data_IF_334853641262
#
_entry.id   IF_334853641262
#
_cell.length_a   1.000
_cell.length_b   1.000
_cell.length_c   1.000
_cell.angle_alpha   90.00
_cell.angle_beta   90.00
_cell.angle_gamma   90.00
#
_symmetry.space_group_name_H-M   'P 1'
#
loop_
_entity.id
_entity.type
_entity.pdbx_description
1 polymer ?
#
# COMPACT_ATOMS: atom_id res chain seq x y z
N UNK A 1 43.17 38.09 -27.35
CA UNK A 1 42.13 38.86 -27.75
C UNK A 1 40.74 38.28 -26.73
N UNK A 2 40.84 39.55 -25.85
CA UNK A 2 39.83 40.12 -25.10
C UNK A 2 38.15 39.42 -25.07
N UNK A 3 38.05 38.74 -23.89
CA UNK A 3 37.55 39.60 -22.40
C UNK A 3 36.17 39.77 -22.85
N UNK A 4 34.69 39.95 -22.67
CA UNK A 4 33.88 40.68 -22.15
C UNK A 4 32.81 39.74 -21.14
N UNK A 5 32.76 39.98 -20.00
CA UNK A 5 31.72 40.24 -19.03
C UNK A 5 30.38 40.92 -19.61
N UNK A 6 29.25 40.62 -19.16
CA UNK A 6 28.27 41.62 -19.17
C UNK A 6 27.48 41.35 -17.80
N UNK A 7 27.44 42.05 -17.22
CA UNK A 7 26.63 42.64 -15.32
C UNK A 7 25.31 43.10 -16.19
N UNK A 8 23.93 42.64 -16.04
CA UNK A 8 23.60 44.00 -15.07
C UNK A 8 22.42 43.68 -14.59
N UNK A 9 22.25 44.58 -12.69
CA UNK A 9 21.96 44.86 -12.31
C UNK A 9 20.70 45.40 -11.94
N UNK A 10 20.50 44.95 -10.79
CA UNK A 10 19.64 45.52 -9.66
C UNK A 10 18.76 47.23 -9.56
N UNK A 11 18.19 47.45 -9.19
CA UNK A 11 17.95 49.35 -8.53
C UNK A 11 17.23 48.57 -7.29
N UNK A 12 18.11 49.52 -6.18
CA UNK A 12 17.85 49.12 -4.88
C UNK A 12 16.37 50.50 -4.39
N UNK A 13 16.40 50.57 -2.97
CA UNK A 13 15.83 51.68 -2.21
C UNK A 13 14.00 51.79 -2.59
N UNK A 14 13.37 51.70 -1.15
CA UNK A 14 13.89 52.57 0.21
C UNK A 14 12.87 52.14 1.33
N UNK A 15 13.07 51.70 3.05
CA UNK A 15 12.81 51.97 3.87
C UNK A 15 11.62 52.96 4.02
N UNK A 16 10.54 53.07 4.57
CA UNK A 16 10.02 54.19 5.33
C UNK A 16 9.15 53.33 6.63
N UNK A 17 9.75 53.56 7.71
CA UNK A 17 9.27 53.46 9.50
C UNK A 17 8.14 54.60 9.39
N UNK A 18 6.84 53.57 10.01
CA UNK A 18 6.20 54.49 11.11
C UNK A 18 5.68 53.77 11.98
N UNK A 19 5.63 54.46 13.36
CA UNK A 19 5.29 53.79 14.44
C UNK A 19 4.21 54.58 15.00
N UNK A 20 3.49 53.63 15.72
CA UNK A 20 2.16 54.08 16.63
C UNK A 20 0.51 53.95 16.46
N UNK A 21 0.12 53.74 16.94
CA UNK A 21 -0.53 53.29 18.63
C UNK A 21 -1.43 52.82 18.56
N UNK A 22 -2.07 51.76 19.48
CA UNK A 22 -2.64 51.41 20.55
C UNK A 22 -4.44 51.47 20.34
N UNK A 23 -4.87 50.47 20.42
CA UNK A 23 -6.44 49.97 20.94
C UNK A 23 -6.91 48.54 20.85
N UNK A 24 -6.68 47.77 21.90
CA UNK A 24 -7.46 48.03 22.98
C UNK A 24 -9.08 47.14 22.42
N UNK A 25 -9.15 45.81 22.68
CA UNK A 25 -10.41 45.24 23.41
C UNK A 25 -10.01 43.85 23.54
N UNK A 26 -10.35 43.86 24.93
CA UNK A 26 -10.61 42.70 25.92
C UNK A 26 -11.83 42.34 25.49
N UNK A 27 -11.80 40.81 25.46
CA UNK A 27 -13.52 40.16 25.26
C UNK A 27 -12.63 38.79 26.08
N UNK A 28 -13.76 39.23 27.99
CA UNK A 28 -13.62 38.27 29.14
C UNK A 28 -13.76 36.68 28.36
N UNK A 29 -12.99 35.88 29.64
CA UNK A 29 -13.68 34.21 29.86
C UNK A 29 -14.90 34.36 30.17
N UNK A 30 -15.57 33.22 29.51
CA UNK A 30 -16.42 32.69 29.94
C UNK A 30 -16.41 30.88 29.59
N UNK A 31 -15.38 30.68 31.45
CA UNK A 31 -15.20 29.01 31.63
C UNK A 31 -16.68 28.91 31.83
N UNK A 32 -17.25 27.91 31.07
CA UNK A 32 -18.60 27.38 31.39
C UNK A 32 -18.12 26.16 31.96
N UNK A 33 -18.72 25.89 33.44
CA UNK A 33 -18.93 25.22 34.65
C UNK A 33 -18.73 23.55 34.38
N UNK A 34 -18.17 22.99 34.56
CA UNK A 34 -18.65 21.18 34.86
C UNK A 34 -19.84 21.22 35.72
N UNK A 35 -20.71 20.38 34.92
CA UNK A 35 -21.82 19.88 36.30
C UNK A 35 -22.20 18.62 35.77
N UNK A 36 -21.39 17.71 36.52
CA UNK A 36 -21.55 16.45 36.51
C UNK A 36 -22.68 15.94 37.07
N UNK A 37 -23.70 15.30 36.25
CA UNK A 37 -25.04 14.29 36.96
C UNK A 37 -24.86 13.10 36.21
N UNK A 38 -23.88 12.11 37.26
CA UNK A 38 -24.56 10.97 36.89
C UNK A 38 -25.92 10.76 36.92
N UNK A 39 -26.03 9.45 35.82
CA UNK A 39 -27.63 8.70 35.50
C UNK A 39 -27.18 7.64 34.97
N UNK A 40 -27.22 6.47 35.22
CA UNK A 40 -26.79 5.45 33.83
C UNK A 40 -28.01 4.76 33.20
N UNK A 41 -27.73 3.89 32.42
CA UNK A 41 -28.38 2.55 31.69
C UNK A 41 -28.87 3.18 30.12
N UNK A 42 -28.14 2.66 29.32
CA UNK A 42 -27.95 2.55 28.01
C UNK A 42 -26.99 2.99 26.89
N UNK A 43 -26.42 1.92 26.68
CA UNK A 43 -24.96 1.97 25.76
C UNK A 43 -25.95 1.92 24.05
N UNK A 44 -26.27 3.22 23.76
CA UNK A 44 -26.52 3.16 22.48
C UNK A 44 -25.24 3.50 21.76
N UNK A 45 -24.95 2.63 21.09
CA UNK A 45 -23.60 2.85 19.93
C UNK A 45 -23.67 3.80 19.30
N UNK A 46 -23.44 4.95 19.75
CA UNK A 46 -23.94 6.29 18.86
C UNK A 46 -22.85 5.92 17.46
N UNK A 47 -24.32 6.21 16.74
CA UNK A 47 -23.42 6.28 14.84
C UNK A 47 -23.02 7.51 15.02
N UNK A 48 -21.64 7.50 15.16
CA UNK A 48 -20.20 8.57 14.41
C UNK A 48 -19.00 8.01 14.36
N UNK A 49 -19.41 7.63 13.22
CA UNK A 49 -17.73 7.85 12.33
C UNK A 49 -18.17 8.28 10.74
N UNK A 50 -18.67 8.97 10.65
CA UNK A 50 -19.38 9.26 8.94
C UNK A 50 -18.35 10.59 8.27
N UNK A 51 -16.93 10.67 8.48
CA UNK A 51 -16.37 11.58 7.90
C UNK A 51 -14.75 11.26 7.81
N UNK A 52 -14.26 10.14 8.01
CA UNK A 52 -12.59 10.16 7.88
C UNK A 52 -12.83 9.76 6.34
N UNK A 53 -12.21 10.59 5.69
CA UNK A 53 -11.58 10.95 4.53
C UNK A 53 -9.89 10.11 4.44
N UNK A 54 -10.10 8.89 4.68
CA UNK A 54 -8.37 8.19 4.29
C UNK A 54 -7.75 8.71 3.07
N UNK A 55 -8.12 9.15 2.52
CA UNK A 55 -7.31 9.83 0.69
C UNK A 55 -6.70 11.19 1.41
N UNK A 56 -7.41 11.88 1.35
CA UNK A 56 -7.50 13.81 2.36
C UNK A 56 -6.29 13.00 3.79
N UNK A 57 -6.50 11.93 4.58
CA UNK A 57 -5.61 11.91 5.77
C UNK A 57 -3.72 11.25 5.15
N UNK A 58 -4.20 10.70 4.43
CA UNK A 58 -3.30 9.97 3.96
C UNK A 58 -1.95 11.27 2.82
N UNK A 59 -2.80 11.85 1.76
CA UNK A 59 -2.20 13.01 1.41
C UNK A 59 -1.42 14.02 2.61
N UNK A 60 -2.24 14.45 4.01
CA UNK A 60 -1.97 15.15 4.96
C UNK A 60 -0.36 14.81 5.73
N UNK A 61 -0.52 13.16 5.73
CA UNK A 61 0.15 12.33 6.60
C UNK A 61 1.63 12.57 5.56
N UNK A 62 1.47 12.25 4.78
CA UNK A 62 2.81 12.43 3.50
C UNK A 62 3.61 13.73 3.26
N UNK A 63 2.55 14.69 3.43
CA UNK A 63 3.34 16.34 3.76
C UNK A 63 3.73 16.19 5.10
N UNK A 64 3.34 15.72 6.09
CA UNK A 64 3.85 15.88 7.21
C UNK A 64 5.14 15.78 7.13
N UNK A 65 6.13 16.66 8.53
CA UNK A 65 7.48 16.76 8.98
C UNK A 65 7.75 15.34 9.10
N UNK A 66 7.34 14.49 10.00
CA UNK A 66 7.81 13.34 10.66
C UNK A 66 7.65 12.30 9.64
N UNK A 67 6.99 12.25 8.04
CA UNK A 67 7.16 11.72 7.40
C UNK A 67 8.51 11.58 6.28
N UNK A 68 8.87 10.06 5.85
CA UNK A 68 10.02 10.18 5.14
C UNK A 68 9.44 8.56 4.04
N UNK A 69 9.59 9.08 2.58
CA UNK A 69 9.61 8.31 1.83
C UNK A 69 10.55 8.46 0.40
N UNK A 70 10.97 9.19 0.51
CA UNK A 70 12.32 9.45 -0.40
C UNK A 70 13.75 9.05 0.10
N UNK A 71 14.10 8.44 1.22
CA UNK A 71 15.23 7.65 1.79
C UNK A 71 15.88 9.33 2.59
N UNK A 72 17.46 8.70 2.59
CA UNK A 72 18.10 9.79 3.70
C UNK A 72 19.30 10.28 3.08
N UNK A 73 19.95 9.93 1.61
CA UNK A 73 20.69 11.04 0.78
C UNK A 73 21.77 9.58 1.00
N UNK A 74 21.68 8.12 1.81
CA UNK A 74 22.79 7.19 1.71
C UNK A 74 22.79 6.22 0.70
N UNK A 75 21.85 6.21 -0.21
CA UNK A 75 21.59 5.69 -1.24
C UNK A 75 23.01 4.71 -1.86
N UNK A 76 24.05 5.52 -2.07
CA UNK A 76 24.68 4.70 -3.12
C UNK A 76 25.53 3.74 -2.22
N UNK A 77 26.24 4.01 -1.10
CA UNK A 77 26.69 3.64 0.17
C UNK A 77 26.02 1.94 0.09
N UNK A 78 24.50 2.66 0.58
CA UNK A 78 23.36 1.62 0.52
C UNK A 78 23.23 0.43 0.12
N UNK A 79 23.53 0.58 -1.30
CA UNK A 79 23.30 -0.56 -2.26
C UNK A 79 24.82 -1.07 -2.57
N UNK A 80 26.07 -0.56 -2.84
CA UNK A 80 27.42 -1.30 -2.68
C UNK A 80 27.13 -2.33 -1.35
N UNK A 81 26.81 -1.84 0.01
CA UNK A 81 26.40 -3.27 0.96
C UNK A 81 25.23 -3.86 0.83
N UNK A 82 24.34 -3.81 -0.01
CA UNK A 82 23.45 -4.49 -0.29
C UNK A 82 23.79 -5.78 -1.22
N UNK A 83 24.55 -4.77 -2.14
CA UNK A 83 25.47 -5.82 -3.21
C UNK A 83 26.26 -7.07 -3.08
N UNK A 84 26.68 -6.07 -1.86
CA UNK A 84 28.22 -7.41 -1.18
C UNK A 84 27.41 -8.44 -0.34
N UNK A 85 25.68 -8.22 0.27
CA UNK A 85 25.76 -8.95 1.14
C UNK A 85 24.52 -9.65 0.49
N UNK A 86 23.95 -9.76 -0.99
CA UNK A 86 23.24 -10.44 -1.55
C UNK A 86 23.54 -10.94 -3.33
N UNK A 87 24.86 -10.42 -3.14
CA UNK A 87 25.35 -11.46 -4.82
C UNK A 87 26.24 -12.10 -4.79
N UNK A 88 26.95 -13.22 -5.35
CA UNK A 88 27.47 -14.07 -5.05
C UNK A 88 28.49 -13.98 -6.62
N UNK A 89 29.74 -14.94 -6.64
CA UNK A 89 30.71 -14.80 -7.60
C UNK A 89 30.14 -16.06 -8.69
N UNK A 90 29.26 -16.75 -8.32
CA UNK A 90 28.69 -17.95 -9.02
C UNK A 90 28.13 -17.28 -10.21
N UNK A 91 27.04 -16.22 -9.43
CA UNK A 91 25.74 -15.60 -10.50
C UNK A 91 26.52 -14.47 -11.00
N UNK A 92 27.71 -14.18 -11.08
CA UNK A 92 29.01 -13.31 -12.00
C UNK A 92 29.15 -13.84 -12.79
N UNK A 93 29.59 -15.46 -12.70
CA UNK A 93 30.13 -16.38 -13.78
C UNK A 93 29.27 -16.94 -14.59
N UNK A 94 27.74 -17.12 -13.91
CA UNK A 94 26.43 -17.31 -14.89
C UNK A 94 26.55 -16.28 -16.20
N UNK A 95 26.22 -14.84 -15.44
CA UNK A 95 25.88 -13.83 -16.52
C UNK A 95 27.25 -13.25 -17.35
N UNK A 96 28.36 -13.89 -16.80
CA UNK A 96 29.16 -13.54 -18.23
C UNK A 96 29.96 -14.34 -19.20
N UNK A 97 28.98 -15.86 -18.88
CA UNK A 97 28.45 -16.50 -19.98
C UNK A 97 27.32 -16.56 -20.47
N UNK A 98 26.59 -16.03 -20.38
CA UNK A 98 25.26 -15.94 -21.33
C UNK A 98 24.29 -16.21 -20.57
N UNK A 99 24.37 -16.23 -19.12
CA UNK A 99 23.22 -17.31 -18.14
C UNK A 99 23.37 -18.75 -17.86
N UNK A 100 24.38 -19.31 -18.25
CA UNK A 100 24.55 -20.73 -18.79
C UNK A 100 25.89 -20.56 -18.54
N UNK A 101 26.66 -22.08 -17.07
CA UNK A 101 27.72 -22.46 -17.19
C UNK A 101 27.60 -24.03 -17.11
N UNK A 102 28.71 -24.51 -17.41
CA UNK A 102 28.40 -26.00 -17.30
C UNK A 102 30.23 -26.45 -16.53
N UNK A 103 29.87 -26.73 -15.26
CA UNK A 103 31.16 -27.58 -14.07
C UNK A 103 30.78 -29.01 -14.46
N UNK A 104 31.73 -29.53 -15.49
CA UNK A 104 32.20 -31.06 -15.44
C UNK A 104 30.79 -32.02 -15.79
N UNK A 105 30.10 -32.13 -15.42
CA UNK A 105 28.91 -33.14 -15.93
C UNK A 105 27.60 -32.55 -15.75
N UNK A 106 27.63 -31.01 -14.95
CA UNK A 106 26.28 -29.99 -14.56
C UNK A 106 26.57 -28.97 -15.21
N UNK A 107 25.23 -29.02 -15.63
CA UNK A 107 24.61 -27.14 -16.68
C UNK A 107 24.10 -26.83 -15.72
N UNK A 108 24.62 -25.43 -15.10
CA UNK A 108 23.46 -24.47 -14.44
C UNK A 108 23.23 -23.45 -15.43
N UNK A 109 21.51 -23.03 -15.27
CA UNK A 109 21.57 -21.73 -16.61
C UNK A 109 20.38 -20.93 -14.79
N UNK A 110 20.73 -19.82 -15.59
CA UNK A 110 19.87 -18.94 -14.56
C UNK A 110 19.09 -18.05 -15.56
N UNK A 111 18.00 -17.95 -14.86
CA UNK A 111 16.93 -16.66 -15.60
C UNK A 111 17.11 -15.52 -15.76
N UNK A 112 16.76 -14.60 -16.97
CA UNK A 112 17.42 -13.29 -17.50
C UNK A 112 16.92 -12.36 -16.20
N UNK A 113 16.04 -12.67 -15.82
CA UNK A 113 15.02 -12.30 -14.72
C UNK A 113 15.13 -12.89 -13.15
N UNK A 114 15.73 -12.32 -12.61
CA UNK A 114 16.19 -13.00 -10.57
C UNK A 114 16.26 -11.75 -10.24
N UNK A 115 15.98 -11.86 -8.64
CA UNK A 115 16.27 -11.41 -7.33
C UNK A 115 15.77 -10.46 -7.53
N UNK A 116 16.40 -8.98 -6.36
CA UNK A 116 15.17 -7.67 -6.24
C UNK A 116 14.74 -7.40 -7.53
N UNK A 117 13.73 -7.35 -7.22
CA UNK A 117 12.81 -6.39 -8.51
C UNK A 117 13.32 -4.92 -7.66
N UNK A 118 12.87 -3.83 -8.25
CA UNK A 118 12.88 -2.04 -7.92
C UNK A 118 12.42 -1.96 -6.73
N UNK A 119 11.12 -2.63 -6.68
CA UNK A 119 10.39 -2.31 -5.32
C UNK A 119 10.52 -2.74 -4.32
N UNK A 120 11.56 -3.92 -4.27
CA UNK A 120 11.98 -4.56 -3.03
C UNK A 120 12.93 -4.22 -2.71
N UNK A 121 14.01 -3.60 -3.78
CA UNK A 121 15.01 -3.18 -3.34
C UNK A 121 15.41 -2.00 -3.09
N UNK A 122 14.43 -0.79 -3.51
CA UNK A 122 14.26 0.53 -3.04
C UNK A 122 13.63 0.23 -1.48
N UNK A 123 12.93 -0.69 -1.32
CA UNK A 123 12.24 -1.05 0.21
C UNK A 123 13.22 -1.20 0.87
N UNK A 124 13.87 -2.43 0.86
CA UNK A 124 15.56 -2.38 1.89
C UNK A 124 16.50 -1.70 1.49
N UNK A 125 16.90 -1.10 0.52
CA UNK A 125 17.61 0.21 0.97
C UNK A 125 17.13 1.22 1.49
N UNK A 126 15.90 1.62 1.57
CA UNK A 126 15.68 2.93 2.67
C UNK A 126 15.58 2.33 3.55
N UNK A 127 14.76 1.16 4.10
CA UNK A 127 14.91 0.48 5.57
C UNK A 127 16.78 0.36 6.01
N UNK A 128 17.68 0.35 5.70
CA UNK A 128 19.19 0.27 5.71
C UNK A 128 19.57 1.79 5.86
N UNK A 129 18.88 2.78 4.85
CA UNK A 129 18.74 4.30 5.13
C UNK A 129 18.29 4.81 6.38
N UNK A 130 17.80 4.09 6.50
CA UNK A 130 16.85 4.61 8.10
C UNK A 130 17.34 4.27 9.46
N UNK A 131 18.11 2.94 9.55
CA UNK A 131 18.92 2.74 10.76
C UNK A 131 20.44 3.47 10.44
N UNK A 132 21.19 3.99 9.25
CA UNK A 132 21.96 5.02 9.16
C UNK A 132 21.94 6.39 9.41
N UNK A 133 20.77 6.61 9.18
CA UNK A 133 19.83 8.27 9.79
C UNK A 133 19.80 7.83 10.87
N UNK A 134 18.93 7.32 11.59
CA UNK A 134 19.14 7.44 13.17
C UNK A 134 19.82 6.31 13.70
N UNK A 135 20.66 6.25 14.24
CA UNK A 135 21.87 5.33 14.66
C UNK A 135 21.38 4.81 15.90
N UNK A 136 20.92 5.94 16.80
CA UNK A 136 20.44 5.74 18.32
C UNK A 136 19.00 5.35 18.60
N UNK A 137 17.92 5.57 18.10
CA UNK A 137 16.47 5.50 18.02
C UNK A 137 16.41 4.35 18.15
N UNK A 138 15.25 3.62 18.42
CA UNK A 138 14.29 2.86 18.70
C UNK A 138 13.88 2.87 17.35
N UNK A 139 14.10 2.03 16.17
CA UNK A 139 13.43 1.41 14.94
C UNK A 139 12.45 0.35 14.80
N UNK A 140 11.29 0.43 14.82
CA UNK A 140 10.28 -0.80 14.59
C UNK A 140 9.98 -1.15 13.11
N UNK A 141 9.40 -2.01 12.81
CA UNK A 141 9.03 -2.14 11.33
C UNK A 141 7.45 -3.21 11.91
N UNK A 142 6.07 -2.53 10.77
CA UNK A 142 5.32 -3.08 11.14
C UNK A 142 4.84 -4.65 10.83
N UNK A 143 5.34 -5.14 9.65
CA UNK A 143 6.07 -6.04 9.27
C UNK A 143 7.08 -6.94 8.97
N UNK A 144 7.42 -8.00 8.55
CA UNK A 144 8.64 -8.14 7.59
C UNK A 144 8.35 -7.06 6.68
N UNK A 145 9.59 -6.52 6.33
CA UNK A 145 10.32 -5.31 5.19
C UNK A 145 9.64 -6.22 3.81
N UNK A 146 9.85 -7.27 3.50
CA UNK A 146 9.38 -8.24 2.17
C UNK A 146 9.77 -10.14 2.97
N UNK A 147 8.90 -10.71 2.10
CA UNK A 147 8.76 -12.11 2.82
C UNK A 147 10.69 -12.89 2.36
N UNK A 148 11.57 -12.44 2.83
CA UNK A 148 13.10 -12.48 2.66
C UNK A 148 13.10 -12.82 4.28
N UNK A 149 13.58 -14.16 4.82
CA UNK A 149 14.19 -13.91 6.46
C UNK A 149 15.40 -13.92 6.52
N UNK A 150 16.11 -13.85 5.10
CA UNK A 150 17.73 -13.59 5.49
C UNK A 150 17.38 -11.93 5.46
N UNK A 151 16.86 -11.29 4.65
CA UNK A 151 16.53 -9.95 5.28
C UNK A 151 15.64 -9.17 6.14
N UNK A 152 14.98 -10.07 7.22
CA UNK A 152 14.47 -9.99 8.02
C UNK A 152 15.66 -10.34 9.17
N UNK A 153 16.35 -10.57 9.21
CA UNK A 153 16.90 -11.39 10.18
C UNK A 153 18.53 -9.91 10.12
N UNK A 154 18.74 -9.73 8.86
CA UNK A 154 19.57 -8.46 8.78
C UNK A 154 19.44 -7.77 9.29
N UNK A 155 18.11 -7.04 8.94
CA UNK A 155 17.13 -5.35 10.20
C UNK A 155 17.28 -5.83 11.26
N UNK A 156 16.77 -7.06 11.99
CA UNK A 156 16.63 -7.83 13.51
C UNK A 156 18.13 -7.49 14.18
N UNK A 157 19.48 -7.75 13.56
CA UNK A 157 20.83 -7.81 13.38
C UNK A 157 21.24 -5.93 13.61
N UNK A 158 20.41 -5.54 12.88
CA UNK A 158 20.53 -3.90 12.57
C UNK A 158 19.55 -3.23 13.94
N UNK A 159 19.22 -4.05 14.39
CA UNK A 159 18.41 -3.40 15.98
C UNK A 159 16.85 -2.64 15.06
N UNK A 160 16.32 -3.21 14.03
CA UNK A 160 15.17 -2.96 13.62
C UNK A 160 14.34 -4.09 13.81
N UNK A 161 13.28 -3.73 14.81
CA UNK A 161 12.34 -4.65 15.90
C UNK A 161 11.18 -4.59 15.11
N UNK A 162 10.38 -6.03 15.13
CA UNK A 162 9.35 -6.17 14.82
C UNK A 162 8.46 -5.83 16.14
N UNK A 163 7.38 -5.06 15.24
CA UNK A 163 5.88 -4.79 16.56
C UNK A 163 5.47 -6.02 16.83
N UNK A 164 4.91 -6.40 18.07
CA UNK A 164 4.71 -7.70 18.96
C UNK A 164 3.18 -8.04 18.08
N UNK A 165 2.93 -8.93 18.35
CA UNK A 165 1.48 -9.17 17.80
C UNK A 165 0.98 -10.82 18.87
N UNK A 166 -0.37 -10.11 19.59
CA UNK A 166 -0.81 -10.54 20.57
C UNK A 166 -1.86 -10.99 19.84
N UNK A 167 -2.84 -12.33 20.14
CA UNK A 167 -3.96 -12.35 19.47
C UNK A 167 -4.58 -12.52 18.10
N UNK A 168 -3.53 -12.28 17.22
CA UNK A 168 -3.77 -11.70 15.64
C UNK A 168 -3.71 -9.97 16.06
N UNK A 169 -3.37 -9.55 16.71
CA UNK A 169 -3.50 -7.87 16.54
C UNK A 169 -1.74 -7.18 17.30
N UNK A 170 -2.03 -5.97 16.05
CA UNK A 170 -0.59 -5.79 16.51
C UNK A 170 -0.46 -4.93 17.66
N UNK A 171 0.40 -5.06 19.15
CA UNK A 171 0.46 -3.96 20.10
C UNK A 171 1.56 -2.63 19.60
N UNK A 172 0.66 -1.58 19.01
CA UNK A 172 1.83 -0.34 18.56
C UNK A 172 1.62 0.60 20.21
N UNK A 173 1.28 -0.14 21.32
CA UNK A 173 1.59 0.40 22.37
C UNK A 173 3.22 0.46 23.08
N UNK A 174 3.87 -0.40 22.70
CA UNK A 174 5.26 -0.43 22.88
C UNK A 174 5.92 0.64 22.13
N UNK A 175 5.83 1.68 20.78
CA UNK A 175 5.85 2.37 20.06
C UNK A 175 5.69 3.70 21.14
N UNK A 176 7.07 4.92 21.19
CA UNK A 176 6.75 5.79 21.83
C UNK A 176 6.83 6.86 20.83
N UNK A 177 6.72 8.05 21.39
CA UNK A 177 7.00 9.41 20.67
C UNK A 177 8.31 9.16 20.45
N UNK A 178 8.65 9.72 19.25
CA UNK A 178 10.02 9.76 18.91
C UNK A 178 10.51 8.43 18.32
N UNK A 179 9.80 7.63 18.91
CA UNK A 179 10.76 5.91 17.88
C UNK A 179 10.56 6.41 16.01
N UNK A 180 11.30 5.64 15.41
CA UNK A 180 11.22 5.39 13.74
C UNK A 180 10.64 4.11 13.47
N UNK A 181 9.02 4.38 13.12
CA UNK A 181 8.58 3.13 12.16
C UNK A 181 8.02 3.15 10.71
N UNK A 182 9.35 2.07 10.03
CA UNK A 182 9.44 1.48 8.99
C UNK A 182 8.15 1.02 8.60
N UNK A 183 7.34 1.46 7.56
CA UNK A 183 6.12 0.43 7.00
C UNK A 183 6.70 -0.20 5.69
N UNK A 184 6.44 -1.73 5.62
CA UNK A 184 7.35 -2.43 4.94
C UNK A 184 7.05 -2.09 3.41
N UNK A 185 7.16 -2.98 2.49
CA UNK A 185 7.28 -2.82 0.58
C UNK A 185 5.63 -3.08 0.74
N UNK A 186 5.35 -4.01 1.18
CA UNK A 186 3.53 -4.01 0.98
C UNK A 186 2.66 -3.41 1.16
N UNK A 187 3.09 -2.18 2.39
CA UNK A 187 2.40 -0.95 2.61
C UNK A 187 1.74 -1.73 3.81
N UNK A 188 0.84 -0.54 4.95
CA UNK A 188 0.13 -0.64 5.37
C UNK A 188 -0.79 -0.37 5.90
N UNK A 189 -2.19 -0.92 6.58
CA UNK A 189 -3.53 -0.38 6.52
C UNK A 189 -3.43 1.02 7.44
N UNK A 190 -4.89 1.66 6.30
CA UNK A 190 -5.20 2.83 7.12
C UNK A 190 -5.56 2.70 8.61
N UNK A 191 -5.52 2.18 9.42
CA UNK A 191 -5.71 2.23 11.07
C UNK A 191 -4.44 2.01 11.28
N UNK A 192 -3.38 1.29 11.22
CA UNK A 192 -2.04 0.98 11.07
C UNK A 192 -1.65 2.79 10.92
N UNK A 193 -1.52 3.37 10.19
CA UNK A 193 -0.99 4.78 9.88
C UNK A 193 -1.65 5.52 10.56
N UNK A 194 -3.08 5.91 10.98
CA UNK A 194 -3.70 6.75 11.53
C UNK A 194 -3.36 6.35 13.28
N UNK A 195 -3.24 5.32 13.87
CA UNK A 195 -2.19 4.62 15.35
C UNK A 195 -0.78 5.43 15.51
N UNK A 196 -0.32 5.11 14.38
CA UNK A 196 1.39 5.54 14.28
C UNK A 196 1.44 7.70 14.17
N UNK A 197 0.47 8.00 13.20
CA UNK A 197 0.45 9.37 13.14
C UNK A 197 0.26 10.18 14.36
N UNK A 198 -0.81 9.25 15.70
CA UNK A 198 -1.62 9.77 16.92
C UNK A 198 -0.51 9.72 17.57
N UNK A 199 0.85 9.10 17.43
CA UNK A 199 1.87 8.97 18.31
C UNK A 199 3.11 10.01 18.27
N UNK A 200 3.09 10.80 17.09
CA UNK A 200 4.44 11.80 16.92
C UNK A 200 5.37 10.80 16.76
N UNK A 201 5.53 9.98 15.82
CA UNK A 201 6.58 9.29 15.56
C UNK A 201 7.30 9.29 14.53
N UNK A 202 8.60 9.18 14.09
CA UNK A 202 9.03 9.30 12.49
C UNK A 202 8.90 8.18 11.47
N UNK A 203 8.12 8.35 10.75
CA UNK A 203 7.29 7.31 9.72
C UNK A 203 8.28 7.45 8.71
N UNK A 204 8.73 6.42 8.44
CA UNK A 204 9.53 5.43 7.16
C UNK A 204 9.03 4.65 6.18
N UNK A 205 8.11 5.37 5.16
CA UNK A 205 7.53 4.85 4.27
C UNK A 205 8.23 3.72 3.20
N UNK A 206 8.38 2.88 3.17
CA UNK A 206 9.03 1.98 1.79
C UNK A 206 8.32 1.42 1.26
N UNK A 207 7.28 1.63 1.28
CA UNK A 207 5.96 0.98 0.16
C UNK A 207 5.96 0.76 -1.25
N UNK A 208 5.93 -0.17 -2.22
CA UNK A 208 6.33 -0.18 -3.24
C UNK A 208 5.77 0.63 -4.50
N UNK A 209 6.20 1.62 -4.77
CA UNK A 209 5.34 2.31 -5.90
C UNK A 209 4.06 1.62 -7.07
N UNK A 210 4.07 0.37 -7.04
CA UNK A 210 2.80 -0.14 -7.80
C UNK A 210 2.02 -0.53 -6.50
N UNK A 211 2.26 -1.00 -5.47
CA UNK A 211 1.29 -1.16 -4.39
C UNK A 211 0.35 0.40 -4.25
N UNK A 212 1.01 1.30 -3.91
CA UNK A 212 0.62 2.71 -3.89
C UNK A 212 -0.47 2.79 -5.60
N UNK A 213 0.00 2.33 -6.51
CA UNK A 213 -0.85 2.50 -7.46
C UNK A 213 -2.52 1.90 -7.23
N UNK A 214 -2.14 0.38 -6.68
CA UNK A 214 -3.45 0.04 -6.68
C UNK A 214 -4.16 1.13 -5.58
N UNK A 215 -4.01 1.23 -4.38
CA UNK A 215 -4.58 1.88 -3.50
C UNK A 215 -5.27 3.33 -4.17
N UNK A 216 -4.59 3.70 -4.79
CA UNK A 216 -5.62 4.90 -6.08
C UNK A 216 -6.42 4.82 -6.33
N UNK A 217 -5.95 3.62 -7.11
CA UNK A 217 -7.28 2.85 -7.79
C UNK A 217 -8.44 2.24 -7.06
N UNK A 218 -8.43 1.20 -5.91
CA UNK A 218 -9.36 1.26 -5.17
C UNK A 218 -10.15 2.55 -4.36
N UNK A 219 -9.23 3.22 -3.88
CA UNK A 219 -9.69 5.12 -3.94
C UNK A 219 -10.66 5.83 -4.85
N UNK A 220 -10.25 5.09 -6.42
CA UNK A 220 -10.90 5.73 -7.34
C UNK A 220 -12.66 5.21 -7.51
N UNK A 221 -12.30 3.87 -7.04
CA UNK A 221 -13.90 2.80 -6.93
C UNK A 221 -14.51 3.44 -5.60
N UNK A 222 -13.72 3.95 -4.92
CA UNK A 222 -14.70 4.08 -3.83
C UNK A 222 -15.58 6.01 -3.96
N UNK A 223 -14.79 6.51 -4.68
CA UNK A 223 -14.98 8.02 -5.09
C UNK A 223 -16.21 7.77 -6.31
N UNK A 224 -16.14 6.91 -6.91
CA UNK A 224 -17.16 6.66 -7.89
C UNK A 224 -18.60 5.65 -7.71
N UNK A 225 -18.86 5.20 -6.18
CA UNK A 225 -19.12 3.97 -5.91
C UNK A 225 -19.38 3.01 -6.49
N UNK A 226 -18.19 2.12 -7.34
CA UNK A 226 -17.92 1.50 -7.54
C UNK A 226 -17.31 0.72 -6.46
N UNK A 227 -17.65 -0.52 -6.46
CA UNK A 227 -17.19 -2.02 -5.09
C UNK A 227 -15.75 -2.72 -5.95
N UNK A 228 -15.00 -2.41 -5.00
CA UNK A 228 -13.81 -3.16 -5.33
C UNK A 228 -13.79 -4.59 -5.67
N UNK A 229 -13.87 -5.53 -6.79
CA UNK A 229 -12.63 -6.66 -7.01
C UNK A 229 -11.67 -7.06 -6.73
N UNK A 230 -11.32 -7.43 -5.75
CA UNK A 230 -9.64 -7.51 -5.74
C UNK A 230 -9.45 -8.68 -5.56
N UNK A 231 -8.58 -8.94 -6.54
CA UNK A 231 -7.57 -10.33 -6.73
C UNK A 231 -6.54 -10.45 -6.30
N UNK A 232 -6.69 -10.95 -5.12
CA UNK A 232 -5.68 -11.27 -3.85
C UNK A 232 -5.82 -12.37 -2.92
N UNK A 233 -5.27 -12.63 -1.97
CA UNK A 233 -5.51 -13.71 -0.89
C UNK A 233 -5.74 -12.62 0.42
N UNK A 234 -7.06 -12.93 1.03
CA UNK A 234 -7.71 -11.82 2.00
C UNK A 234 -6.83 -11.89 3.39
N UNK A 235 -6.08 -12.89 3.52
CA UNK A 235 -5.03 -12.78 4.62
C UNK A 235 -4.01 -12.17 4.22
N UNK A 236 -3.21 -11.86 3.35
CA UNK A 236 -1.86 -11.37 2.57
C UNK A 236 -1.87 -9.98 3.28
N UNK A 237 -0.68 -9.36 3.97
CA UNK A 237 -1.26 -8.13 4.11
C UNK A 237 -0.95 -6.61 3.01
N UNK A 238 -0.48 -7.37 1.53
CA UNK A 238 -1.16 -6.44 0.92
C UNK A 238 -2.06 -5.87 0.62
N UNK A 239 -3.11 -7.33 0.65
CA UNK A 239 -4.41 -7.45 0.28
C UNK A 239 -5.36 -6.31 1.30
N UNK A 240 -4.82 -6.72 2.70
CA UNK A 240 -5.48 -6.14 4.02
C UNK A 240 -5.47 -5.09 3.87
N UNK A 241 -4.08 -4.22 3.54
CA UNK A 241 -3.63 -3.24 3.64
C UNK A 241 -4.60 -2.21 2.17
N UNK A 242 -4.55 -2.69 1.01
CA UNK A 242 -5.29 -2.46 -0.12
C UNK A 242 -6.89 -2.27 0.40
N UNK A 243 -7.20 -3.78 0.77
CA UNK A 243 -8.59 -3.39 1.44
C UNK A 243 -9.25 -1.85 2.30
N UNK A 244 -8.47 -1.43 2.70
CA UNK A 244 -8.47 -0.59 4.10
C UNK A 244 -8.67 0.63 3.17
N UNK A 245 -8.29 0.61 2.23
CA UNK A 245 -8.32 2.15 1.29
C UNK A 245 -9.95 1.94 0.68
N UNK A 246 -10.13 0.40 0.17
CA UNK A 246 -11.69 0.80 -0.45
C UNK A 246 -12.88 0.70 0.24
N UNK A 247 -13.96 0.81 -0.37
CA UNK A 247 -15.02 1.42 0.51
C UNK A 247 -15.78 0.46 0.50
N UNK A 248 -16.26 -0.37 -0.16
CA UNK A 248 -17.08 -1.28 -0.85
C UNK A 248 -15.93 -2.47 -1.61
N UNK A 249 -15.87 -3.33 -1.04
CA UNK A 249 -15.21 -4.77 -1.81
C UNK A 249 -15.62 -6.02 -1.47
N UNK A 250 -14.90 -6.93 -2.48
CA UNK A 250 -14.69 -8.54 -2.25
C UNK A 250 -13.91 -8.91 -2.99
N UNK A 251 -13.12 -9.49 -2.12
CA UNK A 251 -11.72 -10.48 -2.11
C UNK A 251 -11.83 -11.81 -2.89
N UNK A 252 -11.30 -11.85 -4.19
CA UNK A 252 -11.67 -13.03 -4.89
C UNK A 252 -9.98 -13.71 -4.53
N UNK A 253 -9.52 -14.94 -5.29
CA UNK A 253 -7.92 -15.23 -4.93
C UNK A 253 -8.07 -16.21 -6.09
N UNK A 254 -8.79 -16.24 -6.93
CA UNK A 254 -8.68 -16.89 -8.51
C UNK A 254 -10.12 -16.94 -9.37
N UNK A 255 -9.95 -17.49 -10.39
CA UNK A 255 -11.11 -17.33 -11.42
C UNK A 255 -12.23 -18.05 -10.99
N UNK A 256 -12.14 -19.08 -10.45
CA UNK A 256 -13.54 -20.05 -9.20
C UNK A 256 -13.90 -19.01 -8.64
N UNK A 257 -13.51 -18.18 -7.63
CA UNK A 257 -14.27 -17.49 -6.53
C UNK A 257 -15.14 -15.93 -7.86
N UNK A 258 -13.69 -15.26 -8.61
CA UNK A 258 -14.58 -14.49 -9.51
C UNK A 258 -15.57 -14.73 -10.82
N UNK A 259 -15.54 -16.22 -10.96
CA UNK A 259 -16.56 -16.78 -11.68
C UNK A 259 -17.79 -16.82 -10.75
N UNK A 260 -18.12 -17.40 -9.31
CA UNK A 260 -18.98 -17.30 -8.72
C UNK A 260 -19.64 -15.58 -8.17
N UNK A 261 -18.55 -14.99 -8.08
CA UNK A 261 -19.55 -13.48 -7.80
C UNK A 261 -20.13 -13.26 -9.31
N UNK A 262 -19.34 -13.37 -10.74
CA UNK A 262 -20.19 -12.96 -11.81
C UNK A 262 -21.80 -13.89 -11.91
N UNK A 263 -21.53 -15.16 -11.40
CA UNK A 263 -22.44 -15.88 -11.91
C UNK A 263 -24.17 -15.27 -10.87
N UNK A 264 -23.12 -14.98 -9.23
CA UNK A 264 -24.40 -14.46 -8.77
C UNK A 264 -25.13 -13.36 -8.96
N UNK A 265 -24.07 -12.41 -9.80
CA UNK A 265 -24.22 -10.99 -10.68
C UNK A 265 -25.48 -11.42 -11.89
N UNK A 266 -25.24 -12.35 -12.17
CA UNK A 266 -26.31 -13.01 -13.25
C UNK A 266 -27.27 -13.86 -13.09
N UNK A 267 -27.35 -13.80 -11.66
CA UNK A 267 -28.50 -14.62 -10.83
C UNK A 267 -28.65 -16.26 -11.20
N UNK A 268 -27.63 -16.70 -11.47
CA UNK A 268 -26.97 -18.14 -11.76
C UNK A 268 -26.88 -18.37 -12.84
N UNK A 269 -27.41 -18.09 -14.04
CA UNK A 269 -27.24 -17.90 -15.42
C UNK A 269 -25.95 -18.34 -16.07
N UNK A 270 -24.66 -17.97 -15.40
CA UNK A 270 -23.45 -18.19 -15.97
C UNK A 270 -23.15 -19.63 -16.10
N UNK A 271 -22.92 -20.25 -15.06
CA UNK A 271 -22.55 -21.73 -14.70
C UNK A 271 -23.44 -22.58 -13.60
N UNK A 272 -24.16 -21.79 -12.77
CA UNK A 272 -25.07 -22.00 -11.70
C UNK A 272 -24.40 -22.57 -10.38
N UNK A 273 -23.41 -21.91 -10.44
CA UNK A 273 -22.10 -21.90 -9.28
C UNK A 273 -22.55 -21.07 -7.82
N UNK A 274 -23.18 -20.35 -8.23
CA UNK A 274 -24.14 -19.35 -7.35
C UNK A 274 -25.35 -20.01 -6.28
N UNK A 275 -25.51 -19.23 -5.20
CA UNK A 275 -27.33 -19.68 -4.98
C UNK A 275 -27.80 -18.26 -4.06
N UNK A 276 -27.95 -18.24 -3.23
CA UNK A 276 -28.66 -17.63 -1.94
C UNK A 276 -27.62 -16.53 -2.06
N UNK A 277 -27.76 -15.09 -1.56
CA UNK A 277 -27.18 -14.21 -0.65
C UNK A 277 -26.62 -14.80 0.59
N UNK A 278 -27.37 -15.61 1.39
CA UNK A 278 -26.69 -16.19 2.28
C UNK A 278 -25.24 -16.82 2.50
N UNK A 279 -25.56 -17.93 0.95
CA UNK A 279 -24.76 -18.86 0.84
C UNK A 279 -22.86 -17.90 -0.04
N UNK A 280 -23.45 -16.64 -0.57
CA UNK A 280 -22.47 -15.66 -0.51
C UNK A 280 -21.85 -14.92 0.36
N UNK A 281 -22.96 -14.63 1.06
CA UNK A 281 -21.87 -13.72 2.20
C UNK A 281 -20.99 -14.87 3.35
N UNK A 282 -21.79 -16.23 3.46
CA UNK A 282 -20.81 -17.22 4.75
C UNK A 282 -19.76 -17.62 3.45
N UNK A 283 -19.64 -17.78 2.09
CA UNK A 283 -18.33 -18.11 1.12
C UNK A 283 -17.53 -17.13 1.05
N UNK A 284 -17.91 -15.82 1.54
CA UNK A 284 -16.85 -14.53 1.56
C UNK A 284 -16.95 -13.79 2.68
N UNK A 285 -17.27 -14.57 4.11
CA UNK A 285 -17.25 -14.11 5.24
C UNK A 285 -15.99 -13.55 5.76
N UNK A 286 -14.64 -13.33 5.20
CA UNK A 286 -12.81 -13.08 5.79
C UNK A 286 -12.90 -12.30 4.66
N UNK A 287 -13.80 -11.81 3.40
CA UNK A 287 -13.04 -11.32 2.08
C UNK A 287 -13.92 -10.10 2.07
N UNK A 288 -15.09 -9.91 2.80
CA UNK A 288 -15.80 -8.85 2.22
C UNK A 288 -15.59 -7.20 3.32
N UNK A 289 -15.93 -6.06 2.81
CA UNK A 289 -16.39 -4.56 3.44
C UNK A 289 -17.10 -5.35 4.32
N UNK A 290 -16.97 -4.61 5.82
CA UNK A 290 -18.05 -4.27 6.88
C UNK A 290 -19.29 -3.49 6.33
N UNK A 291 -20.70 -4.84 6.46
CA UNK A 291 -22.30 -4.32 5.95
C UNK A 291 -22.07 -4.23 4.79
N UNK A 292 -21.08 -5.60 3.62
CA UNK A 292 -21.36 -5.50 2.35
C UNK A 292 -23.15 -6.50 2.17
N UNK A 293 -23.73 -5.93 1.47
CA UNK A 293 -25.15 -6.38 0.55
C UNK A 293 -24.73 -7.05 -0.47
N UNK A 294 -24.62 -7.71 -1.44
CA UNK A 294 -24.10 -8.92 -2.91
C UNK A 294 -25.25 -7.88 -3.29
N UNK A 295 -26.53 -7.64 -3.38
CA UNK A 295 -26.90 -7.51 -4.07
C UNK A 295 -27.65 -5.95 -4.87
N UNK A 296 -27.06 -5.08 -3.54
CA UNK A 296 -26.90 -3.06 -3.53
C UNK A 296 -25.38 -3.59 -4.01
N UNK A 297 -24.67 -4.04 -3.79
CA UNK A 297 -22.96 -3.63 -3.99
C UNK A 297 -22.61 -3.97 -5.33
N UNK A 298 -23.46 -4.96 -5.32
CA UNK A 298 -22.74 -5.55 -7.27
C UNK A 298 -22.83 -4.97 -8.71
N UNK A 299 -23.51 -4.05 -8.31
CA UNK A 299 -24.46 -3.25 -9.13
C UNK A 299 -23.56 -1.94 -10.05
N UNK A 300 -21.91 -2.17 -9.48
CA UNK A 300 -21.06 -1.35 -9.99
C UNK A 300 -19.75 -1.84 -9.77
N UNK A 301 -18.66 -2.28 -10.41
CA UNK A 301 -17.98 -3.10 -9.57
C UNK A 301 -16.18 -2.17 -10.72
N UNK A 302 -15.38 -2.92 -10.17
CA UNK A 302 -14.00 -2.35 -10.74
C UNK A 302 -13.11 -3.46 -10.14
N UNK A 303 -12.23 -3.58 -10.75
CA UNK A 303 -11.16 -4.58 -10.86
C UNK A 303 -9.76 -4.21 -10.14
N UNK A 304 -9.29 -4.57 -8.86
CA UNK A 304 -7.91 -4.36 -8.48
C UNK A 304 -7.14 -5.39 -7.97
N UNK A 305 -6.11 -5.68 -7.50
CA UNK A 305 -4.94 -6.72 -7.49
C UNK A 305 -4.25 -6.42 -6.26
N UNK A 306 -3.88 -7.38 -5.62
CA UNK A 306 -2.22 -7.61 -5.54
C UNK A 306 -1.58 -7.74 -6.31
N UNK A 307 -0.34 -7.43 -6.23
CA UNK A 307 0.90 -7.25 -6.92
C UNK A 307 1.50 -8.39 -7.65
N UNK A 308 1.92 -8.95 -6.65
CA UNK A 308 2.11 -10.61 -6.67
C UNK A 308 1.11 -11.70 -7.12
N UNK A 309 -0.17 -11.56 -7.48
CA UNK A 309 -0.68 -12.40 -8.22
C UNK A 309 -0.51 -12.48 -9.79
N UNK A 310 -1.21 -13.50 -9.95
CA UNK A 310 -0.72 -13.91 -11.57
C UNK A 310 -1.48 -12.31 -12.55
N UNK A 311 -0.43 -11.94 -13.43
CA UNK A 311 -0.84 -10.94 -14.25
C UNK A 311 -2.20 -11.33 -15.53
N UNK A 312 -2.23 -12.12 -15.79
CA UNK A 312 -2.55 -13.27 -16.93
C UNK A 312 -4.41 -13.51 -16.58
N UNK A 313 -4.18 -14.00 -15.03
CA UNK A 313 -5.24 -14.50 -14.39
C UNK A 313 -6.02 -12.93 -13.99
N UNK A 314 -5.21 -11.94 -13.36
CA UNK A 314 -5.71 -10.61 -13.32
C UNK A 314 -6.70 -10.22 -14.51
N UNK A 315 -6.10 -10.16 -15.73
CA UNK A 315 -6.77 -9.81 -16.49
C UNK A 315 -7.64 -10.60 -16.95
N UNK A 316 -7.69 -11.52 -17.18
CA UNK A 316 -9.12 -12.52 -17.08
C UNK A 316 -10.21 -12.79 -16.45
N UNK A 317 -9.87 -12.08 -14.97
CA UNK A 317 -10.77 -11.74 -13.80
C UNK A 317 -11.55 -10.65 -14.56
N UNK A 318 -10.66 -9.47 -14.82
CA UNK A 318 -11.27 -8.24 -15.83
C UNK A 318 -11.79 -8.55 -16.58
N UNK A 319 -11.70 -9.36 -18.12
CA UNK A 319 -12.61 -9.63 -18.84
C UNK A 319 -14.36 -10.55 -18.70
N UNK A 320 -13.87 -11.19 -17.51
CA UNK A 320 -15.17 -12.00 -16.92
C UNK A 320 -15.92 -11.19 -16.25
N UNK A 321 -15.56 -10.34 -15.48
CA UNK A 321 -16.17 -9.54 -15.38
C UNK A 321 -16.99 -8.39 -15.90
N UNK A 322 -16.32 -8.00 -16.91
CA UNK A 322 -16.43 -6.74 -17.99
C UNK A 322 -18.00 -7.51 -18.41
N UNK A 323 -17.33 -8.62 -19.47
CA UNK A 323 -18.65 -9.55 -19.52
C UNK A 323 -19.86 -9.45 -19.25
N UNK A 324 -19.42 -10.18 -17.74
CA UNK A 324 -20.87 -10.55 -17.20
C UNK A 324 -21.64 -8.80 -16.98
N UNK A 325 -21.08 -7.66 -16.61
CA UNK A 325 -21.65 -6.62 -16.66
C UNK A 325 -22.50 -6.03 -17.52
N UNK A 326 -21.78 -6.51 -18.98
CA UNK A 326 -22.47 -6.18 -20.18
C UNK A 326 -23.31 -6.98 -20.61
N UNK A 327 -23.31 -8.28 -19.77
CA UNK A 327 -24.81 -9.16 -19.83
C UNK A 327 -25.58 -8.79 -19.29
N UNK A 328 -25.81 -8.45 -17.83
CA UNK A 328 -26.75 -7.74 -16.63
C UNK A 328 -26.88 -6.41 -17.27
N UNK A 329 -26.43 -5.40 -17.99
CA UNK A 329 -26.80 -3.95 -17.80
C UNK A 329 -26.70 -3.28 -19.69
N UNK A 330 -26.51 -4.15 -20.25
CA UNK A 330 -26.32 -4.18 -21.92
C UNK A 330 -24.80 -3.30 -22.18
N UNK A 331 -24.13 -3.55 -23.30
CA UNK A 331 -23.28 -3.32 -23.39
C UNK A 331 -22.87 -1.63 -23.80
N UNK A 332 -24.11 -0.85 -23.94
CA UNK A 332 -24.27 0.61 -23.55
C UNK A 332 -23.81 1.55 -23.17
N UNK A 333 -24.47 0.55 -21.43
CA UNK A 333 -24.28 0.87 -20.18
C UNK A 333 -22.94 0.71 -19.04
N UNK A 334 -21.79 -0.22 -19.96
CA UNK A 334 -20.88 -0.71 -19.45
C UNK A 334 -19.82 0.23 -18.75
N UNK A 335 -19.95 1.77 -18.88
CA UNK A 335 -18.82 3.13 -18.37
C UNK A 335 -19.38 3.18 -17.29
N UNK A 336 -21.21 2.81 -16.95
CA UNK A 336 -21.60 3.33 -15.85
C UNK A 336 -21.47 2.03 -15.02
N UNK A 337 -21.12 1.02 -15.08
CA UNK A 337 -20.86 -0.20 -13.98
C UNK A 337 -19.65 -0.77 -14.24
N UNK A 338 -18.84 -0.79 -15.07
CA UNK A 338 -17.86 -1.37 -14.93
C UNK A 338 -16.34 -0.67 -15.28
N UNK A 339 -15.57 -0.59 -14.71
CA UNK A 339 -13.99 0.04 -14.67
C UNK A 339 -12.94 -0.88 -13.99
N UNK A 340 -11.84 -0.61 -14.90
CA UNK A 340 -10.83 -1.59 -14.74
C UNK A 340 -9.16 -0.39 -14.88
N UNK A 341 -8.47 -0.55 -13.94
CA UNK A 341 -6.97 0.43 -14.14
C UNK A 341 -6.03 -1.01 -14.43
N UNK A 342 -4.87 -0.79 -15.27
CA UNK A 342 -3.65 -1.06 -15.37
C UNK A 342 -2.94 -1.30 -13.62
N UNK A 343 -3.20 -1.90 -12.78
CA UNK A 343 -1.96 -1.68 -11.52
C UNK A 343 -1.30 -2.67 -11.53
N UNK A 344 -1.03 -3.90 -12.25
CA UNK A 344 0.27 -4.75 -12.39
C UNK A 344 1.27 -4.50 -12.42
N UNK A 345 2.36 -5.61 -11.36
CA UNK A 345 3.81 -4.96 -11.32
C UNK A 345 4.21 -6.10 -12.64
N UNK A 346 4.76 -5.71 -13.21
CA UNK A 346 5.20 -6.11 -14.79
C UNK A 346 6.48 -7.11 -13.74
N UNK A 347 7.22 -6.58 -12.71
CA UNK A 347 8.31 -7.95 -12.11
C UNK A 347 7.50 -9.13 -12.00
N UNK A 348 6.83 -9.07 -11.45
CA UNK A 348 6.08 -10.57 -11.12
C UNK A 348 6.29 -11.67 -12.78
N UNK A 349 5.48 -10.40 -14.17
CA UNK A 349 5.54 -11.41 -14.83
C UNK A 349 6.94 -11.40 -15.77
N UNK A 350 7.36 -10.74 -15.81
CA UNK A 350 9.31 -10.72 -16.17
C UNK A 350 9.52 -11.91 -15.70
N UNK A 351 9.93 -12.06 -14.15
CA UNK A 351 10.19 -13.32 -13.78
C UNK A 351 9.85 -14.23 -13.69
N UNK A 352 8.57 -14.85 -13.38
CA UNK A 352 7.82 -15.53 -14.29
C UNK A 352 8.06 -16.25 -15.73
N UNK A 353 7.87 -15.28 -16.85
CA UNK A 353 8.08 -15.43 -18.07
C UNK A 353 9.87 -16.03 -18.16
N UNK A 354 10.95 -15.52 -17.66
CA UNK A 354 12.24 -15.86 -17.95
C UNK A 354 12.88 -17.17 -17.36
N UNK A 355 11.78 -17.34 -15.93
CA UNK A 355 12.21 -18.98 -14.83
C UNK A 355 11.28 -20.02 -16.20
N UNK A 356 10.48 -20.03 -16.96
CA UNK A 356 9.43 -20.73 -17.74
C UNK A 356 10.58 -20.79 -18.75
N UNK A 357 11.48 -20.17 -19.18
CA UNK A 357 12.12 -19.92 -20.62
C UNK A 357 13.45 -20.69 -20.30
N UNK A 358 13.76 -20.68 -18.50
CA UNK A 358 15.08 -20.76 -18.35
C UNK A 358 14.99 -22.25 -18.14
N UNK A 359 13.56 -22.88 -17.41
CA UNK A 359 13.02 -24.31 -17.36
C UNK A 359 12.71 -25.01 -18.53
#
# INVERSE_FOLDING_TARGET
MAITLHLCRLPYRTDLFFSESLAGKVSLSRRKLISVRCSGDSSSSAAVESDFDAKVFRKNLTRSKNYNRRGFGHKEATLELMNREYTSDIIKTLKENGFEYTWGNVTVKLAEAYGFCWGVERAVQIAYEARKQFPDERIWITNEIIHNPTVNKRLEEMKVENIPIEEGEKQFEVVNKGDVVILPAFGAGVDEMLNLSNRDVQIVDTTCPWVSKVWNTVEKHKKGDYTSIIHGKYAHEETVATASFAGKYVIVKNMDEATYVCDYILGGELNGSSSTREAFLEKFKKALSPGFDPDRDLVKVGIANQTTMLKGETEEIGKLVEKTMMRKHGVENINDHFVSFNTICDATQVTTRCNVQAC
#
